data_IF_172952675698
#
_entry.id   IF_172952675698
#
_cell.length_a   1.000
_cell.length_b   1.000
_cell.length_c   1.000
_cell.angle_alpha   90.00
_cell.angle_beta   90.00
_cell.angle_gamma   90.00
#
_symmetry.space_group_name_H-M   'P 1'
#
loop_
_entity.id
_entity.type
_entity.pdbx_description
1 polymer ?
#
# COMPACT_ATOMS: atom_id res chain seq x y z
N UNK A 1 -36.53 -24.25 43.41
CA UNK A 1 -35.64 -23.79 42.07
C UNK A 1 -34.86 -23.30 41.90
N UNK A 2 -33.16 -23.33 42.67
CA UNK A 2 -32.51 -22.10 42.87
C UNK A 2 -31.88 -21.77 41.15
N UNK A 3 -32.29 -20.54 40.59
CA UNK A 3 -31.80 -19.70 39.66
C UNK A 3 -29.66 -19.79 40.25
N UNK A 4 -29.49 -20.57 39.34
CA UNK A 4 -27.97 -20.21 39.07
C UNK A 4 -27.57 -18.86 38.12
N UNK A 5 -26.74 -17.83 39.00
CA UNK A 5 -26.65 -16.73 39.15
C UNK A 5 -25.44 -17.22 37.88
N UNK A 6 -25.54 -16.60 36.41
CA UNK A 6 -24.53 -16.98 35.41
C UNK A 6 -23.35 -15.83 35.87
N UNK A 7 -22.20 -15.86 36.54
CA UNK A 7 -20.80 -14.93 36.67
C UNK A 7 -20.76 -14.53 35.33
N UNK A 8 -21.00 -13.64 34.20
CA UNK A 8 -20.54 -13.32 33.51
C UNK A 8 -18.69 -12.96 33.57
N UNK A 9 -17.88 -13.94 32.83
CA UNK A 9 -16.59 -13.78 33.18
C UNK A 9 -15.92 -12.32 32.48
N UNK A 10 -15.88 -11.49 33.03
CA UNK A 10 -15.13 -10.44 32.68
C UNK A 10 -13.78 -10.81 31.40
N UNK A 11 -14.19 -10.79 30.35
CA UNK A 11 -13.26 -11.10 29.37
C UNK A 11 -12.27 -9.72 29.49
N UNK A 12 -11.03 -10.01 29.72
CA UNK A 12 -10.08 -8.77 29.46
C UNK A 12 -9.50 -8.88 27.73
N UNK A 13 -9.39 -7.39 27.11
CA UNK A 13 -9.31 -7.50 25.44
C UNK A 13 -7.82 -8.13 25.54
N UNK A 14 -7.35 -8.34 24.74
CA UNK A 14 -6.09 -8.71 24.17
C UNK A 14 -5.17 -7.72 23.92
N UNK A 15 -5.67 -6.48 23.09
CA UNK A 15 -5.45 -5.29 22.94
C UNK A 15 -5.89 -4.12 22.97
N UNK A 16 -6.00 -3.43 23.15
CA UNK A 16 -6.56 -1.92 23.80
C UNK A 16 -5.67 -0.38 22.80
N UNK A 17 -6.43 -0.07 22.01
CA UNK A 17 -6.05 1.34 21.39
C UNK A 17 -6.81 2.62 21.84
N UNK A 18 -5.88 3.44 22.28
CA UNK A 18 -6.97 4.63 22.32
C UNK A 18 -6.60 5.60 21.71
N UNK A 19 -7.44 6.56 20.79
CA UNK A 19 -6.77 7.33 20.16
C UNK A 19 -7.60 8.53 20.25
N UNK A 20 -7.64 9.47 21.16
CA UNK A 20 -8.50 10.56 21.24
C UNK A 20 -9.81 9.91 21.99
N UNK A 21 -10.86 10.36 21.03
CA UNK A 21 -12.08 10.01 22.26
C UNK A 21 -12.31 8.62 21.50
N UNK A 22 -11.97 8.06 20.58
CA UNK A 22 -11.90 6.57 19.83
C UNK A 22 -10.91 5.48 21.06
N UNK A 23 -12.23 4.58 21.49
CA UNK A 23 -11.22 3.23 22.28
C UNK A 23 -11.70 2.42 21.32
N UNK A 24 -10.54 1.57 20.63
CA UNK A 24 -10.59 0.07 20.04
C UNK A 24 -10.05 -1.03 21.22
N UNK A 25 -10.62 -2.31 21.12
CA UNK A 25 -10.78 -3.44 21.81
C UNK A 25 -10.61 -4.90 21.01
N UNK A 26 -9.53 -5.78 21.49
CA UNK A 26 -9.45 -6.53 20.08
C UNK A 26 -10.04 -7.95 21.42
N UNK A 27 -10.98 -8.66 21.00
CA UNK A 27 -10.88 -9.66 21.63
C UNK A 27 -11.14 -11.37 21.27
N UNK A 28 -10.50 -11.80 21.12
CA UNK A 28 -9.94 -12.88 19.58
C UNK A 28 -10.00 -12.19 18.76
N UNK A 29 -11.08 -12.68 17.66
CA UNK A 29 -11.50 -12.33 16.53
C UNK A 29 -12.72 -11.10 16.00
N UNK A 30 -12.98 -10.76 17.64
CA UNK A 30 -13.83 -9.31 17.41
C UNK A 30 -13.24 -8.51 17.71
N UNK A 31 -13.38 -7.20 17.18
CA UNK A 31 -13.12 -5.90 17.57
C UNK A 31 -14.10 -4.98 17.98
N UNK A 32 -14.27 -4.47 19.31
CA UNK A 32 -15.30 -3.50 19.74
C UNK A 32 -14.72 -2.11 19.70
N UNK A 33 -15.30 -0.91 18.97
CA UNK A 33 -15.02 0.27 19.09
C UNK A 33 -16.05 1.45 19.98
N UNK A 34 -15.25 2.36 20.49
CA UNK A 34 -16.50 2.65 21.51
C UNK A 34 -15.79 4.29 21.46
N UNK A 35 -17.01 5.05 21.17
CA UNK A 35 -16.79 6.80 20.60
C UNK A 35 -16.63 7.56 22.09
N UNK A 36 -16.34 7.87 22.79
CA UNK A 36 -16.23 8.97 24.37
C UNK A 36 -15.72 10.54 24.02
N UNK A 37 -16.49 11.18 22.84
CA UNK A 37 -17.08 12.63 23.21
C UNK A 37 -17.73 13.25 24.00
N UNK A 38 -17.23 14.23 24.61
CA UNK A 38 -18.25 14.92 25.45
C UNK A 38 -19.45 15.91 24.35
N UNK A 39 -20.36 15.95 25.24
CA UNK A 39 -21.08 17.00 24.63
C UNK A 39 -20.75 18.42 24.27
N UNK A 40 -21.21 18.37 22.83
CA UNK A 40 -20.49 19.70 22.18
C UNK A 40 -18.71 19.57 21.55
N UNK A 41 -18.33 18.59 21.93
CA UNK A 41 -16.79 18.44 21.45
C UNK A 41 -16.48 18.24 20.33
N UNK A 42 -17.63 16.93 19.64
CA UNK A 42 -17.70 17.11 18.34
C UNK A 42 -17.77 18.05 17.47
N UNK A 43 -18.63 18.63 17.43
CA UNK A 43 -18.62 19.75 16.93
C UNK A 43 -17.85 20.77 16.61
N UNK A 44 -17.32 21.44 17.83
CA UNK A 44 -15.61 21.91 18.05
C UNK A 44 -14.58 21.44 17.05
N UNK A 45 -14.85 20.03 17.11
CA UNK A 45 -13.54 19.04 16.10
C UNK A 45 -14.02 19.30 14.95
N UNK A 46 -15.48 19.38 14.25
CA UNK A 46 -15.60 19.36 13.12
C UNK A 46 -15.62 20.99 12.64
N UNK A 47 -15.64 21.99 13.48
CA UNK A 47 -15.24 23.53 13.19
C UNK A 47 -13.80 23.43 12.66
N UNK A 48 -13.00 23.27 13.99
CA UNK A 48 -11.85 23.57 14.02
C UNK A 48 -11.01 22.37 12.25
N UNK A 49 -11.50 21.17 12.05
CA UNK A 49 -11.36 20.80 10.42
C UNK A 49 -11.64 21.29 9.42
N UNK A 50 -12.94 22.25 9.48
CA UNK A 50 -13.60 23.07 8.32
C UNK A 50 -12.60 24.02 8.14
N UNK A 51 -12.01 24.69 9.60
CA UNK A 51 -10.99 26.10 9.51
C UNK A 51 -9.69 25.33 8.63
N UNK A 52 -9.04 24.56 9.11
CA UNK A 52 -7.74 23.79 8.71
C UNK A 52 -7.85 23.55 7.41
N UNK A 53 -8.61 23.14 6.73
CA UNK A 53 -9.11 22.30 5.19
C UNK A 53 -8.15 23.45 4.57
N UNK A 54 -7.92 24.66 4.35
CA UNK A 54 -7.20 25.63 3.55
C UNK A 54 -5.68 25.44 3.34
N UNK A 55 -5.55 25.50 5.03
CA UNK A 55 -4.44 24.98 5.34
C UNK A 55 -3.64 23.47 4.71
N UNK A 56 -4.39 22.42 5.09
CA UNK A 56 -4.23 20.76 4.91
C UNK A 56 -3.81 21.15 3.03
N UNK A 57 -4.83 21.86 2.48
CA UNK A 57 -4.90 21.67 1.13
C UNK A 57 -3.63 22.05 0.34
N UNK A 58 -3.12 23.10 0.92
CA UNK A 58 -1.48 24.29 1.04
C UNK A 58 -0.29 23.81 1.07
N UNK A 59 -0.43 22.59 1.84
CA UNK A 59 0.36 21.97 2.82
C UNK A 59 0.72 20.58 1.47
N UNK A 60 -0.44 19.86 1.34
CA UNK A 60 -0.56 18.75 0.58
C UNK A 60 0.26 19.18 -1.34
N UNK A 61 -0.25 20.35 -1.47
CA UNK A 61 -0.51 21.05 -2.80
C UNK A 61 1.45 21.58 -3.03
N UNK A 62 1.98 22.41 -1.49
CA UNK A 62 3.33 22.38 -1.34
C UNK A 62 4.40 20.86 -1.72
N UNK A 63 3.71 20.38 -1.02
CA UNK A 63 4.74 18.78 -0.97
C UNK A 63 4.75 17.79 -2.52
N UNK A 64 3.63 18.26 -2.89
CA UNK A 64 3.24 17.90 -4.72
C UNK A 64 4.28 19.03 -5.78
N UNK A 65 4.45 20.41 -4.69
CA UNK A 65 5.33 20.53 -5.83
C UNK A 65 6.83 20.75 -5.64
N UNK A 66 7.57 20.20 -4.18
CA UNK A 66 8.32 19.91 -4.36
C UNK A 66 9.17 18.39 -4.51
N UNK A 67 7.97 17.74 -4.55
CA UNK A 67 8.52 16.29 -5.23
C UNK A 67 8.61 16.04 -6.83
N UNK A 68 7.47 17.01 -7.31
CA UNK A 68 7.44 17.19 -8.63
C UNK A 68 8.93 17.86 -9.11
N UNK A 69 9.22 18.79 -8.65
CA UNK A 69 10.91 19.41 -8.71
C UNK A 69 11.74 18.33 -8.13
N UNK A 70 11.84 17.76 -7.67
CA UNK A 70 13.13 16.81 -7.42
C UNK A 70 13.13 15.92 -8.04
N UNK A 71 11.71 15.21 -8.64
CA UNK A 71 11.87 14.29 -9.51
C UNK A 71 12.14 14.55 -10.92
N UNK A 72 12.18 15.43 -11.74
CA UNK A 72 12.23 16.17 -12.32
C UNK A 72 13.65 16.33 -12.95
N UNK A 73 14.71 16.37 -12.22
CA UNK A 73 16.00 16.57 -11.55
C UNK A 73 17.06 15.05 -11.75
N UNK A 74 15.97 14.21 -12.03
CA UNK A 74 16.25 13.02 -11.41
C UNK A 74 16.10 11.95 -13.10
N UNK A 75 17.29 10.74 -13.21
CA UNK A 75 17.00 10.27 -14.27
C UNK A 75 15.61 8.86 -14.40
N UNK A 76 14.89 9.00 -15.13
CA UNK A 76 13.74 8.84 -14.33
C UNK A 76 13.56 7.11 -14.47
N UNK A 77 14.60 6.26 -15.25
CA UNK A 77 14.91 4.80 -15.34
C UNK A 77 15.29 4.45 -14.18
N UNK A 78 16.70 5.66 -14.06
CA UNK A 78 17.12 5.35 -12.50
C UNK A 78 16.56 4.99 -11.11
N UNK A 79 15.41 5.65 -11.00
CA UNK A 79 14.88 6.36 -10.06
C UNK A 79 13.45 5.06 -9.59
N UNK A 80 13.00 5.02 -10.57
CA UNK A 80 12.18 3.44 -11.23
C UNK A 80 12.76 2.10 -10.60
N UNK A 81 13.98 1.73 -11.17
CA UNK A 81 14.51 0.70 -10.97
C UNK A 81 14.85 0.92 -9.78
N UNK A 82 15.45 2.10 -8.45
CA UNK A 82 15.75 2.17 -6.97
C UNK A 82 14.34 1.15 -6.28
N UNK A 83 13.23 2.37 -6.83
CA UNK A 83 12.19 1.89 -5.91
C UNK A 83 11.10 0.57 -6.02
N UNK A 84 11.70 0.14 -7.20
CA UNK A 84 11.28 -1.70 -7.67
C UNK A 84 12.56 -2.35 -6.89
N UNK A 85 13.48 -1.99 -6.62
CA UNK A 85 14.49 -2.80 -5.76
C UNK A 85 14.16 -2.95 -4.31
N UNK A 86 13.90 -1.81 -4.03
CA UNK A 86 13.35 -1.35 -2.00
C UNK A 86 12.17 -2.15 -1.91
N UNK A 87 11.17 -2.24 -3.21
CA UNK A 87 9.76 -2.90 -2.61
C UNK A 87 9.89 -3.97 -3.14
N UNK A 88 11.29 -4.22 -4.12
CA UNK A 88 10.44 -6.01 -3.92
C UNK A 88 11.72 -6.89 -2.90
N UNK A 89 12.66 -5.79 -2.64
CA UNK A 89 13.66 -6.69 -1.34
C UNK A 89 12.97 -6.62 0.13
N UNK A 90 11.82 -5.69 0.62
CA UNK A 90 11.17 -5.57 1.63
C UNK A 90 10.18 -6.91 1.50
N UNK A 91 9.66 -7.33 0.67
CA UNK A 91 8.75 -7.97 0.37
C UNK A 91 9.33 -9.44 0.10
N UNK A 92 10.78 -9.72 0.09
CA UNK A 92 11.13 -10.94 -0.03
C UNK A 92 10.87 -11.60 1.49
N UNK A 93 11.12 -11.70 2.81
CA UNK A 93 10.41 -11.75 3.89
C UNK A 93 9.23 -12.18 4.36
N UNK A 94 8.08 -11.72 3.47
CA UNK A 94 6.92 -11.44 3.52
C UNK A 94 6.03 -12.81 3.13
N UNK A 95 6.07 -13.53 4.08
CA UNK A 95 5.29 -15.49 3.42
C UNK A 95 3.97 -14.86 3.67
N UNK A 96 2.81 -14.26 4.06
CA UNK A 96 1.59 -13.93 4.49
C UNK A 96 1.26 -12.26 4.62
N UNK A 97 0.17 -11.90 4.04
CA UNK A 97 -0.27 -10.41 4.09
C UNK A 97 -0.76 -10.03 5.66
N UNK A 98 -0.65 -10.90 6.05
CA UNK A 98 -0.91 -10.28 7.81
C UNK A 98 0.49 -9.97 7.99
N UNK A 99 1.59 -10.19 7.58
CA UNK A 99 3.33 -10.24 8.05
C UNK A 99 3.40 -8.29 7.15
N UNK A 100 2.50 -8.08 6.43
CA UNK A 100 2.99 -7.13 5.74
C UNK A 100 3.04 -5.75 6.71
N UNK A 101 3.75 -4.58 6.81
CA UNK A 101 4.01 -3.78 7.54
C UNK A 101 3.90 -2.37 6.91
N UNK A 102 4.16 -1.18 7.54
CA UNK A 102 4.13 0.01 7.08
C UNK A 102 4.40 -0.12 5.75
N UNK A 103 6.10 -0.02 6.14
CA UNK A 103 7.18 -0.07 5.49
C UNK A 103 7.02 -0.75 4.55
N UNK A 104 6.44 -2.06 3.44
CA UNK A 104 6.24 -2.74 2.56
C UNK A 104 5.12 -1.73 2.32
N UNK A 105 4.46 -1.68 2.96
CA UNK A 105 3.00 -0.29 1.95
C UNK A 105 3.30 0.90 1.68
N UNK A 106 4.50 1.35 2.27
CA UNK A 106 5.00 3.03 1.72
C UNK A 106 6.00 2.26 0.50
N UNK A 107 6.86 1.17 0.94
CA UNK A 107 7.70 1.03 -0.65
C UNK A 107 6.93 0.67 -1.55
N UNK A 108 5.95 -0.13 -1.90
CA UNK A 108 4.44 -0.10 -2.82
C UNK A 108 4.36 1.10 -3.48
N UNK A 109 4.07 1.91 -2.76
CA UNK A 109 3.24 3.61 -3.02
C UNK A 109 4.48 4.50 -3.47
N UNK A 110 5.66 4.08 -3.10
CA UNK A 110 6.83 4.79 -3.65
C UNK A 110 6.74 4.81 -5.32
N UNK A 111 7.15 2.85 -5.50
CA UNK A 111 6.83 2.94 -6.66
C UNK A 111 5.68 3.61 -7.52
N UNK A 112 4.43 3.08 -7.11
CA UNK A 112 3.17 3.82 -8.19
C UNK A 112 2.98 5.03 -8.12
N UNK A 113 3.42 6.12 -7.19
CA UNK A 113 3.42 7.64 -7.52
C UNK A 113 4.61 8.12 -7.98
N UNK A 114 5.98 7.45 -8.03
CA UNK A 114 6.70 7.85 -9.02
C UNK A 114 6.61 7.90 -10.19
N UNK A 115 6.32 6.40 -10.50
CA UNK A 115 5.83 6.02 -11.50
C UNK A 115 4.96 7.40 -12.52
N UNK A 116 4.29 7.80 -11.42
CA UNK A 116 2.78 8.92 -12.19
C UNK A 116 3.46 9.94 -12.35
N UNK A 117 4.46 10.47 -11.20
CA UNK A 117 5.31 11.61 -11.37
C UNK A 117 6.10 11.54 -12.45
N UNK A 118 6.24 10.63 -13.01
CA UNK A 118 7.65 10.38 -13.74
C UNK A 118 6.62 10.72 -15.30
N UNK A 119 5.73 9.83 -15.50
CA UNK A 119 4.11 10.38 -16.61
C UNK A 119 3.89 11.47 -16.91
N UNK A 120 3.88 12.75 -15.61
CA UNK A 120 3.74 13.66 -15.41
C UNK A 120 4.54 15.03 -15.44
N UNK A 121 5.69 14.45 -14.89
CA UNK A 121 6.61 16.10 -14.72
C UNK A 121 7.26 15.85 -16.15
N UNK A 122 7.80 17.26 -16.53
CA UNK A 122 8.47 17.56 -17.81
C UNK A 122 9.90 17.45 -17.11
N UNK A 123 10.84 16.94 -18.06
CA UNK A 123 12.36 16.69 -16.95
C UNK A 123 12.94 17.77 -17.59
N UNK A 124 13.73 18.17 -16.62
CA UNK A 124 14.88 19.61 -16.36
C UNK A 124 15.72 18.80 -17.33
N UNK A 125 16.37 19.75 -18.14
CA UNK A 125 17.49 19.63 -19.34
C UNK A 125 18.68 19.54 -18.66
N UNK A 126 19.38 19.18 -17.52
CA UNK A 126 20.18 18.13 -16.31
C UNK A 126 19.55 17.42 -15.84
N UNK A 127 19.95 16.19 -16.18
CA UNK A 127 19.51 15.08 -14.99
C UNK A 127 20.10 14.74 -14.21
N UNK A 128 20.22 14.05 -12.63
CA UNK A 128 21.59 13.43 -11.76
C UNK A 128 21.41 11.91 -12.82
N UNK A 129 22.35 11.17 -13.13
CA UNK A 129 22.00 9.65 -13.63
C UNK A 129 21.73 8.91 -12.57
N UNK A 130 21.98 9.23 -11.31
CA UNK A 130 22.17 8.50 -10.13
C UNK A 130 21.15 8.99 -8.92
N UNK A 131 19.97 8.49 -7.99
CA UNK A 131 19.61 9.37 -7.04
C UNK A 131 20.80 9.29 -5.92
N UNK A 132 21.19 10.24 -5.45
CA UNK A 132 21.90 10.28 -4.03
C UNK A 132 21.03 9.89 -2.74
N UNK A 133 21.73 9.41 -1.77
CA UNK A 133 20.85 8.62 -0.55
C UNK A 133 20.35 9.95 0.01
N UNK A 134 20.59 11.32 -0.01
CA UNK A 134 20.11 12.25 0.20
C UNK A 134 18.62 12.50 -0.67
N UNK A 135 18.63 12.43 -2.18
CA UNK A 135 17.73 12.55 -2.81
C UNK A 135 16.62 11.46 -2.40
N UNK A 136 17.07 10.61 -2.62
CA UNK A 136 16.23 9.09 -2.66
C UNK A 136 15.46 9.52 -0.83
N UNK A 137 15.77 9.94 0.37
CA UNK A 137 15.60 9.69 1.22
C UNK A 137 15.12 10.71 1.60
N UNK A 138 14.97 12.04 0.87
CA UNK A 138 14.09 13.38 0.86
C UNK A 138 12.84 12.88 -0.03
N UNK A 139 13.22 12.00 -1.44
CA UNK A 139 11.62 11.48 -2.23
C UNK A 139 10.82 10.71 -1.19
N UNK A 140 11.10 10.08 -0.42
CA UNK A 140 10.64 8.80 -0.16
C UNK A 140 9.82 9.97 1.27
N UNK A 141 10.70 10.43 2.21
CA UNK A 141 9.67 11.66 3.23
C UNK A 141 8.47 12.23 2.79
N UNK A 142 9.09 12.94 1.52
CA UNK A 142 7.67 14.02 0.70
C UNK A 142 6.61 12.98 0.63
N UNK A 143 7.12 11.65 -0.29
CA UNK A 143 5.92 10.93 -0.62
C UNK A 143 4.85 10.27 0.52
N UNK A 144 5.61 9.69 1.81
CA UNK A 144 5.16 9.70 3.16
C UNK A 144 4.33 10.28 3.37
N UNK A 145 4.64 11.55 3.56
CA UNK A 145 4.09 12.84 4.15
C UNK A 145 2.99 13.43 2.95
N UNK A 146 2.98 13.02 1.93
CA UNK A 146 1.59 13.74 0.96
C UNK A 146 0.45 12.41 1.04
N UNK A 147 1.14 11.15 1.19
CA UNK A 147 0.12 9.98 1.57
C UNK A 147 -0.28 10.08 3.24
N UNK A 148 0.72 10.16 4.08
CA UNK A 148 0.20 10.33 5.29
C UNK A 148 -0.78 11.31 5.77
N UNK A 149 -0.64 12.87 5.33
CA UNK A 149 -1.22 13.95 5.20
C UNK A 149 -2.45 13.89 4.66
N UNK A 150 -2.15 13.43 3.24
CA UNK A 150 -3.41 13.23 2.35
C UNK A 150 -4.86 12.00 2.89
N UNK A 151 -4.03 11.13 3.41
CA UNK A 151 -5.61 10.04 3.19
C UNK A 151 -6.12 10.61 4.71
N UNK A 152 -5.99 10.82 5.45
CA UNK A 152 -6.74 11.07 6.94
C UNK A 152 -6.71 12.62 6.58
N UNK A 153 -6.30 13.46 6.50
CA UNK A 153 -6.62 14.81 6.88
C UNK A 153 -7.79 15.55 5.98
N UNK A 154 -6.84 15.26 4.91
CA UNK A 154 -7.78 16.56 3.51
C UNK A 154 -9.44 15.40 3.69
N UNK A 155 -9.31 13.90 3.44
CA UNK A 155 -11.22 13.79 3.67
C UNK A 155 -11.66 14.03 4.69
N UNK A 156 -11.23 14.06 5.96
CA UNK A 156 -11.99 14.90 7.17
C UNK A 156 -12.40 16.24 7.16
N UNK A 157 -10.94 16.77 6.70
CA UNK A 157 -11.15 18.32 6.54
C UNK A 157 -12.00 19.14 5.44
N UNK A 158 -12.21 18.19 4.22
CA UNK A 158 -12.88 18.22 3.25
C UNK A 158 -14.65 18.24 3.87
N UNK A 159 -14.94 16.79 3.88
CA UNK A 159 -16.19 16.20 4.46
C UNK A 159 -16.70 17.70 5.91
N UNK A 160 -15.89 17.84 6.53
CA UNK A 160 -16.12 19.06 7.83
C UNK A 160 -16.71 20.42 7.18
N UNK A 161 -15.84 20.91 6.00
CA UNK A 161 -16.19 22.20 5.40
C UNK A 161 -17.35 22.13 4.43
N UNK A 162 -17.03 20.71 3.76
CA UNK A 162 -18.92 20.40 3.27
C UNK A 162 -19.96 20.71 4.01
N UNK A 163 -19.76 19.97 5.10
CA UNK A 163 -21.02 19.94 6.24
C UNK A 163 -21.47 21.25 6.60
N UNK A 164 -20.40 21.98 7.10
CA UNK A 164 -20.38 23.78 7.57
C UNK A 164 -21.02 24.31 6.04
N UNK A 165 -20.40 24.48 5.33
CA UNK A 165 -21.10 24.94 3.88
C UNK A 165 -22.96 24.99 3.87
N UNK A 166 -23.91 24.12 4.47
CA UNK A 166 -25.08 24.05 4.50
C UNK A 166 -25.68 23.19 2.94
N UNK A 167 -24.47 22.48 2.41
CA UNK A 167 -24.51 21.81 1.09
C UNK A 167 -25.54 20.31 1.69
N UNK A 168 -26.87 19.77 1.18
CA UNK A 168 -26.91 18.76 1.69
C UNK A 168 -25.61 17.74 1.41
N UNK A 169 -25.42 17.36 2.27
CA UNK A 169 -24.25 16.13 2.34
C UNK A 169 -24.79 15.03 2.58
N UNK A 170 -25.26 13.96 1.62
CA UNK A 170 -25.16 12.73 1.86
C UNK A 170 -24.48 11.81 2.24
N UNK A 171 -24.81 11.45 3.99
CA UNK A 171 -23.75 10.91 4.53
C UNK A 171 -23.60 9.37 3.57
N UNK A 172 -24.38 8.80 2.96
CA UNK A 172 -23.86 7.62 2.07
C UNK A 172 -22.91 8.49 1.17
N UNK A 173 -23.13 9.03 0.34
CA UNK A 173 -22.28 9.64 -1.11
C UNK A 173 -20.90 9.84 0.05
N UNK A 174 -21.02 10.54 1.01
CA UNK A 174 -19.61 11.01 1.65
C UNK A 174 -18.86 9.38 1.70
N UNK A 175 -19.59 8.39 2.63
CA UNK A 175 -19.08 6.99 2.85
C UNK A 175 -18.45 6.50 1.31
N UNK A 176 -18.85 7.06 0.21
CA UNK A 176 -18.99 5.76 -0.93
C UNK A 176 -18.04 6.61 -1.59
N UNK A 177 -17.71 8.08 -1.71
CA UNK A 177 -16.30 9.02 -2.32
C UNK A 177 -14.92 9.01 -1.42
N UNK A 178 -15.67 8.41 0.15
CA UNK A 178 -14.21 8.09 0.81
C UNK A 178 -13.74 6.79 0.14
N UNK A 179 -14.32 5.93 0.79
CA UNK A 179 -13.93 4.83 0.42
C UNK A 179 -13.56 4.06 -1.17
N UNK A 180 -14.06 4.59 -2.09
CA UNK A 180 -13.97 4.92 -3.07
C UNK A 180 -12.37 5.66 -3.88
N UNK A 181 -11.95 6.56 -3.02
CA UNK A 181 -10.47 6.87 -3.52
C UNK A 181 -9.48 6.21 -2.45
N UNK A 182 -10.06 5.65 -1.28
CA UNK A 182 -9.77 4.98 -0.69
C UNK A 182 -8.92 3.40 -1.24
N UNK A 183 -10.05 2.45 -2.17
CA UNK A 183 -9.77 1.38 -2.72
C UNK A 183 -8.78 1.82 -4.02
N UNK A 184 -9.17 2.96 -4.68
CA UNK A 184 -8.27 3.50 -5.92
C UNK A 184 -6.95 3.89 -5.04
N UNK A 185 -6.42 4.34 -4.12
CA UNK A 185 -5.26 4.80 -3.80
C UNK A 185 -4.31 3.50 -3.27
N UNK A 186 -5.31 2.49 -2.72
CA UNK A 186 -4.89 1.46 -1.93
C UNK A 186 -4.36 0.07 -2.47
N UNK A 187 -5.18 -0.26 -3.82
CA UNK A 187 -6.07 -1.76 -4.23
C UNK A 187 -4.73 -1.66 -5.65
N UNK A 188 -3.37 -2.16 -5.35
CA UNK A 188 -3.23 -2.20 -6.63
C UNK A 188 -2.69 -3.34 -7.15
N UNK A 189 -3.28 -4.02 -7.57
CA UNK A 189 -3.95 -5.28 -7.96
C UNK A 189 -4.83 -6.02 -7.74
N UNK A 190 -5.52 -6.64 -8.87
CA UNK A 190 -6.27 -7.98 -8.78
C UNK A 190 -6.07 -9.28 -7.67
N UNK A 191 -4.97 -9.62 -8.06
CA UNK A 191 -4.47 -10.74 -7.53
C UNK A 191 -2.98 -10.54 -7.49
N UNK A 192 -2.75 -11.26 -5.32
CA UNK A 192 -1.43 -11.49 -5.40
C UNK A 192 -0.20 -12.41 -6.02
N UNK A 193 0.99 -11.76 -5.85
CA UNK A 193 2.23 -13.23 -6.84
C UNK A 193 1.63 -14.44 -5.89
N UNK A 194 1.31 -14.74 -4.87
CA UNK A 194 0.99 -16.09 -4.78
C UNK A 194 0.15 -16.76 -5.11
N UNK A 195 -1.13 -16.15 -5.93
CA UNK A 195 -2.07 -16.62 -6.33
C UNK A 195 -1.69 -16.50 -8.18
N UNK A 196 -0.63 -16.07 -8.44
CA UNK A 196 -0.77 -15.98 -9.66
C UNK A 196 -0.83 -17.11 -10.45
N UNK A 197 0.59 -18.07 -10.05
CA UNK A 197 -0.09 -19.53 -10.06
C UNK A 197 -1.24 -20.27 -10.35
N UNK A 198 -1.78 -20.19 -9.20
CA UNK A 198 -3.04 -20.76 -9.68
C UNK A 198 -3.75 -20.27 -10.59
N UNK A 199 -4.06 -18.72 -10.79
CA UNK A 199 -4.80 -18.32 -11.77
C UNK A 199 -4.22 -18.86 -12.98
N UNK A 200 -2.84 -18.60 -13.52
CA UNK A 200 -2.65 -19.19 -14.72
C UNK A 200 -2.84 -20.60 -14.93
N UNK A 201 -2.63 -21.31 -13.75
CA UNK A 201 -3.23 -22.88 -14.03
C UNK A 201 -4.25 -22.80 -14.54
N UNK A 202 -5.33 -22.24 -14.13
CA UNK A 202 -7.19 -21.89 -13.96
C UNK A 202 -7.04 -21.73 -15.64
N UNK A 203 -6.54 -20.37 -16.14
CA UNK A 203 -6.56 -19.84 -17.21
C UNK A 203 -5.88 -20.81 -18.70
N UNK A 204 -4.63 -22.00 -18.25
CA UNK A 204 -4.22 -21.98 -19.34
C UNK A 204 -4.36 -24.03 -19.63
N UNK A 205 -5.35 -24.11 -18.67
CA UNK A 205 -5.60 -25.73 -18.38
C UNK A 205 -6.84 -26.19 -19.71
N UNK A 206 -7.30 -25.13 -20.43
CA UNK A 206 -8.32 -25.72 -21.57
C UNK A 206 -7.54 -25.49 -23.11
N UNK A 207 -6.21 -25.07 -22.83
CA UNK A 207 -5.63 -24.44 -23.84
C UNK A 207 -3.68 -25.49 -23.82
N UNK A 208 -4.04 -26.39 -22.48
CA UNK A 208 -2.87 -27.49 -22.99
C UNK A 208 -2.39 -28.56 -24.29
N UNK A 209 -3.44 -28.68 -25.03
CA UNK A 209 -2.62 -29.34 -26.14
C UNK A 209 -2.09 -28.38 -27.23
N UNK A 210 -2.31 -27.16 -27.46
CA UNK A 210 -1.95 -26.34 -28.56
C UNK A 210 -0.76 -25.79 -27.71
N UNK A 211 -0.53 -25.53 -26.46
CA UNK A 211 0.57 -25.74 -25.61
C UNK A 211 1.78 -27.12 -25.89
N UNK A 212 1.23 -28.05 -25.89
CA UNK A 212 2.07 -29.20 -25.74
C UNK A 212 2.50 -29.27 -27.14
N UNK A 213 1.51 -28.61 -28.32
CA UNK A 213 2.04 -29.02 -30.21
C UNK A 213 3.26 -27.76 -30.37
N UNK A 214 3.37 -26.66 -29.47
CA UNK A 214 4.05 -25.84 -29.58
C UNK A 214 5.29 -25.66 -28.80
N UNK A 215 5.50 -26.29 -27.47
CA UNK A 215 6.65 -26.38 -26.46
C UNK A 215 6.51 -27.75 -26.00
N UNK A 216 6.32 -28.56 -26.32
CA UNK A 216 5.88 -30.18 -25.57
C UNK A 216 5.97 -30.12 -23.97
N UNK A 217 5.07 -29.25 -23.83
CA UNK A 217 5.01 -29.06 -22.23
C UNK A 217 3.29 -29.01 -22.11
N UNK A 218 2.68 -30.17 -21.03
CA UNK A 218 1.06 -29.39 -20.30
C UNK A 218 1.25 -28.19 -19.76
N UNK A 219 -0.23 -27.51 -20.09
CA UNK A 219 -0.15 -26.45 -18.95
C UNK A 219 0.06 -26.47 -17.93
N UNK A 220 0.12 -27.57 -17.15
CA UNK A 220 0.05 -28.04 -15.78
C UNK A 220 2.10 -27.47 -15.48
N UNK A 221 2.31 -28.40 -16.89
CA UNK A 221 3.61 -28.69 -16.67
C UNK A 221 4.73 -26.96 -16.51
N UNK A 222 3.93 -26.44 -17.83
CA UNK A 222 4.10 -25.13 -18.09
C UNK A 222 4.46 -24.50 -16.98
N UNK A 223 3.02 -24.34 -16.01
CA UNK A 223 3.08 -23.48 -14.81
C UNK A 223 4.14 -24.14 -13.79
N UNK A 224 4.42 -24.85 -13.52
CA UNK A 224 5.64 -25.22 -13.25
C UNK A 224 6.96 -24.92 -13.05
N UNK A 225 7.19 -25.47 -14.61
CA UNK A 225 8.14 -24.44 -14.55
C UNK A 225 8.66 -23.46 -14.65
N UNK A 226 7.55 -22.30 -15.04
CA UNK A 226 7.27 -20.96 -14.57
C UNK A 226 7.42 -20.75 -13.16
N UNK A 227 6.53 -21.40 -12.59
CA UNK A 227 6.81 -20.75 -10.59
C UNK A 227 8.78 -21.34 -10.58
N UNK A 228 8.99 -22.27 -10.60
CA UNK A 228 10.27 -22.20 -10.45
C UNK A 228 11.31 -21.29 -11.12
N UNK A 229 10.97 -20.80 -12.40
CA UNK A 229 11.88 -19.77 -13.13
C UNK A 229 11.20 -18.30 -11.94
N UNK A 230 10.37 -18.12 -11.47
CA UNK A 230 9.71 -16.89 -11.10
C UNK A 230 10.40 -17.12 -9.58
N UNK A 231 10.26 -18.65 -8.96
CA UNK A 231 11.04 -18.52 -7.22
C UNK A 231 12.79 -18.32 -7.44
N UNK A 232 13.09 -18.76 -8.53
CA UNK A 232 14.67 -18.34 -8.85
C UNK A 232 14.99 -16.69 -9.06
N UNK A 233 13.78 -16.32 -9.50
CA UNK A 233 13.83 -14.26 -10.14
C UNK A 233 13.59 -13.80 -8.67
N UNK A 234 12.96 -14.04 -8.04
CA UNK A 234 12.38 -13.66 -6.54
C UNK A 234 13.45 -14.11 -5.78
N UNK A 235 14.40 -15.33 -5.00
CA UNK A 235 15.05 -15.41 -4.06
C UNK A 235 15.95 -15.61 -4.64
N UNK A 236 16.88 -15.61 -6.04
CA UNK A 236 18.43 -14.94 -5.82
C UNK A 236 18.40 -14.13 -5.61
N UNK A 237 17.78 -13.29 -5.80
CA UNK A 237 18.23 -12.00 -5.19
C UNK A 237 18.72 -11.65 -3.66
N UNK A 238 17.74 -12.82 -2.78
CA UNK A 238 18.00 -12.82 -1.75
C UNK A 238 19.44 -13.99 -0.84
N UNK A 239 20.16 -14.53 -2.11
CA UNK A 239 21.11 -14.94 -1.54
C UNK A 239 22.50 -14.55 -1.77
N UNK A 240 22.93 -13.90 -1.13
CA UNK A 240 24.26 -13.54 -0.87
C UNK A 240 25.05 -14.47 -1.49
N UNK A 241 25.78 -14.37 -2.67
CA UNK A 241 26.97 -15.09 -3.41
C UNK A 241 27.75 -16.09 -2.29
N UNK A 242 27.19 -17.08 -1.46
CA UNK A 242 28.02 -18.02 -1.34
C UNK A 242 28.04 -18.65 -1.64
N UNK A 243 29.30 -19.10 -2.17
CA UNK A 243 29.95 -19.63 -3.17
C UNK A 243 29.74 -21.02 -3.69
N UNK A 244 29.31 -20.74 -4.85
CA UNK A 244 29.16 -21.98 -6.21
C UNK A 244 29.56 -22.79 -5.91
N UNK A 245 28.99 -24.39 -5.40
CA UNK A 245 29.59 -25.38 -5.71
C UNK A 245 29.55 -26.07 -7.36
N UNK A 246 30.95 -25.87 -7.59
CA UNK A 246 31.95 -26.59 -8.50
C UNK A 246 30.81 -27.68 -8.90
N UNK A 247 30.10 -28.30 -9.75
CA UNK A 247 29.45 -29.21 -10.67
C UNK A 247 28.85 -28.51 -12.03
N UNK A 248 29.44 -29.10 -12.93
CA UNK A 248 29.41 -28.70 -14.21
C UNK A 248 27.84 -29.29 -15.11
N UNK A 249 27.11 -28.27 -16.00
CA UNK A 249 27.11 -28.15 -17.35
C UNK A 249 26.86 -26.60 -18.14
N UNK A 250 27.93 -26.35 -18.50
CA UNK A 250 27.77 -25.16 -19.99
C UNK A 250 26.37 -25.87 -20.99
N UNK A 251 25.90 -24.99 -21.61
CA UNK A 251 24.91 -25.30 -22.52
C UNK A 251 25.50 -23.14 -23.11
N UNK A 252 26.15 -23.60 -24.12
CA UNK A 252 26.05 -23.30 -24.95
C UNK A 252 24.83 -21.83 -25.44
#
# INVERSE_FOLDING_TARGET
MKRKKNNKVTQKPDEVLISGPLTMARFGSTIVSKNVWQPREFEKHQELLAENYAGVVQEIDRSIAEVTALVSTLNPLTILHRAWQERSASYLPIDSEVAVQQEQVLAARILDYVQSLVASTEPAIQQADMPSDKDWANLNRLVESIFFELIPQYFMCAAAKRRRSESAVDPAFEEFHFRTQLYWCNVTGEQYQVHQVQALRELLAPQSETIFQLYGLSSEQLCDELAKIWHSLTNSVSRPCLGAPTSGIRYC
#
